data_IF_204860111980
#
_entry.id   IF_204860111980
#
_cell.length_a   1.000
_cell.length_b   1.000
_cell.length_c   1.000
_cell.angle_alpha   90.00
_cell.angle_beta   90.00
_cell.angle_gamma   90.00
#
_symmetry.space_group_name_H-M   'P 1'
#
loop_
_entity.id
_entity.type
_entity.pdbx_description
1 polymer ?
#
# COMPACT_ATOMS: atom_id res chain seq x y z
N UNK A 1 -9.15 17.24 28.09
CA UNK A 1 -9.60 15.86 27.99
C UNK A 1 -8.47 14.85 27.01
N UNK A 2 -7.80 13.47 27.06
CA UNK A 2 -6.82 13.44 27.05
C UNK A 2 -7.68 12.81 25.22
N UNK A 3 -6.36 13.07 24.27
CA UNK A 3 -7.04 12.66 22.43
C UNK A 3 -6.08 11.66 22.36
N UNK A 4 -6.63 11.05 21.51
CA UNK A 4 -6.31 9.76 20.33
C UNK A 4 -5.40 11.05 19.43
N UNK A 5 -4.06 10.27 18.51
CA UNK A 5 -3.74 10.87 17.68
C UNK A 5 -4.52 11.13 16.61
N UNK A 6 -5.35 10.36 16.26
CA UNK A 6 -6.63 10.69 15.34
C UNK A 6 -7.39 11.72 15.73
N UNK A 7 -7.74 11.87 16.77
CA UNK A 7 -8.21 13.29 16.95
C UNK A 7 -7.64 14.64 17.32
N UNK A 8 -6.04 14.28 17.78
CA UNK A 8 -5.43 15.63 17.82
C UNK A 8 -5.21 16.20 16.10
N UNK A 9 -4.95 15.32 14.85
CA UNK A 9 -4.75 15.41 13.78
C UNK A 9 -5.87 16.02 13.17
N UNK A 10 -7.37 15.37 13.64
CA UNK A 10 -8.62 15.77 13.15
C UNK A 10 -9.07 17.30 13.33
N UNK A 11 -8.92 17.82 14.76
CA UNK A 11 -9.24 18.86 15.59
C UNK A 11 -8.55 19.62 15.05
N UNK A 12 -7.00 19.77 14.65
CA UNK A 12 -6.14 21.14 14.09
C UNK A 12 -6.74 20.80 12.68
N UNK A 13 -7.08 20.17 12.06
CA UNK A 13 -7.40 20.88 10.67
C UNK A 13 -8.88 21.03 10.14
N UNK A 14 -9.99 20.98 10.84
CA UNK A 14 -11.08 21.70 11.13
C UNK A 14 -11.49 23.34 10.98
N UNK A 15 -11.97 23.49 9.71
CA UNK A 15 -11.80 24.62 9.65
C UNK A 15 -13.32 25.28 9.89
N UNK A 16 -14.29 24.62 9.79
CA UNK A 16 -15.73 24.93 10.17
C UNK A 16 -16.45 23.44 10.45
N UNK A 17 -17.35 23.52 11.52
CA UNK A 17 -17.78 22.40 12.42
C UNK A 17 -19.21 22.99 12.87
N UNK A 18 -20.22 22.98 12.57
CA UNK A 18 -21.80 23.43 13.45
C UNK A 18 -22.15 22.20 13.98
N UNK A 19 -23.08 21.91 14.90
CA UNK A 19 -24.18 20.98 15.11
C UNK A 19 -25.20 20.48 14.01
N UNK A 20 -24.66 18.94 13.81
CA UNK A 20 -25.81 18.46 12.96
C UNK A 20 -25.49 18.29 11.59
N UNK A 21 -23.97 19.41 11.35
CA UNK A 21 -23.28 19.20 10.20
C UNK A 21 -21.82 18.18 10.29
N UNK A 22 -21.95 18.18 8.93
CA UNK A 22 -20.36 17.32 8.18
C UNK A 22 -19.35 18.11 8.99
N UNK A 23 -18.39 18.32 9.29
CA UNK A 23 -17.25 19.38 9.63
C UNK A 23 -16.41 19.18 8.09
N UNK A 24 -15.94 20.48 8.02
CA UNK A 24 -15.04 20.63 6.85
C UNK A 24 -13.28 21.22 7.50
N UNK A 25 -12.43 19.92 6.76
CA UNK A 25 -11.79 19.89 7.17
C UNK A 25 -10.61 20.48 5.98
N UNK A 26 -9.78 21.56 6.65
CA UNK A 26 -8.28 21.86 5.18
C UNK A 26 -8.18 20.21 5.03
N UNK A 27 -7.12 20.29 3.55
CA UNK A 27 -6.09 19.32 3.55
C UNK A 27 -5.00 20.15 3.16
N UNK A 28 -3.60 19.59 3.42
CA UNK A 28 -2.45 20.03 3.48
C UNK A 28 -1.61 19.77 2.19
N UNK A 29 -1.89 18.37 1.85
CA UNK A 29 -1.59 18.09 0.91
C UNK A 29 -2.95 17.47 -0.10
N UNK A 30 -2.61 17.22 -1.76
CA UNK A 30 -3.32 16.48 -2.57
C UNK A 30 -2.61 15.58 -3.78
N UNK A 31 -2.55 14.52 -3.46
CA UNK A 31 -1.63 13.84 -4.50
C UNK A 31 -3.05 13.14 -5.96
N UNK A 32 -2.41 13.60 -7.24
CA UNK A 32 -2.73 13.22 -8.10
C UNK A 32 -2.41 12.18 -9.13
N UNK A 33 -3.13 11.48 -9.40
CA UNK A 33 -2.77 10.46 -10.63
C UNK A 33 -3.49 10.59 -11.74
N UNK A 34 -3.13 9.95 -13.15
CA UNK A 34 -4.16 9.74 -14.33
C UNK A 34 -5.26 9.30 -14.48
N UNK A 35 -5.56 8.35 -13.70
CA UNK A 35 -6.85 7.60 -13.29
C UNK A 35 -7.74 8.32 -13.13
N UNK A 36 -8.23 9.58 -12.21
CA UNK A 36 -8.95 9.80 -10.75
C UNK A 36 -9.03 11.53 -11.83
N UNK A 37 -7.45 12.11 -11.83
CA UNK A 37 -7.53 13.32 -12.12
C UNK A 37 -8.08 14.04 -13.03
N UNK A 38 -8.43 13.35 -14.67
CA UNK A 38 -9.03 13.77 -15.57
C UNK A 38 -10.49 14.36 -15.53
N UNK A 39 -11.28 13.54 -15.14
CA UNK A 39 -12.62 13.99 -15.25
C UNK A 39 -12.95 15.21 -13.82
N UNK A 40 -12.19 15.48 -12.93
CA UNK A 40 -11.92 16.35 -11.77
C UNK A 40 -11.41 17.93 -12.70
N UNK A 41 -10.71 17.27 -13.55
CA UNK A 41 -10.24 19.04 -13.96
C UNK A 41 -11.37 19.34 -14.78
N UNK A 42 -12.12 18.21 -15.89
CA UNK A 42 -13.63 18.86 -16.64
C UNK A 42 -14.48 19.55 -16.16
N UNK A 43 -14.36 18.99 -14.91
CA UNK A 43 -15.38 19.48 -13.60
C UNK A 43 -15.29 21.16 -13.38
N UNK A 44 -14.45 21.29 -13.17
CA UNK A 44 -13.36 22.87 -12.55
C UNK A 44 -13.72 23.53 -13.98
N UNK A 45 -12.74 22.91 -15.27
CA UNK A 45 -13.46 23.83 -16.25
C UNK A 45 -14.83 24.49 -17.09
N UNK A 46 -15.58 23.48 -16.46
CA UNK A 46 -17.35 23.64 -16.60
C UNK A 46 -17.57 24.34 -15.71
N UNK A 47 -17.22 24.77 -14.68
CA UNK A 47 -17.46 25.37 -13.95
C UNK A 47 -17.08 27.10 -13.61
N UNK A 48 -16.19 26.91 -14.29
CA UNK A 48 -15.35 28.27 -14.49
C UNK A 48 -14.16 28.14 -13.43
N UNK A 49 -13.78 27.30 -12.42
CA UNK A 49 -12.87 27.42 -10.96
C UNK A 49 -11.23 27.13 -11.68
N UNK A 50 -10.41 27.60 -11.02
CA UNK A 50 -8.98 26.85 -10.93
C UNK A 50 -8.72 26.14 -9.72
N UNK A 51 -7.31 25.45 -10.29
CA UNK A 51 -6.75 24.96 -8.95
C UNK A 51 -6.65 26.09 -7.63
N UNK A 52 -7.00 25.61 -6.78
CA UNK A 52 -7.09 26.82 -5.40
C UNK A 52 -5.49 26.88 -4.94
N UNK A 53 -4.88 25.90 -5.14
CA UNK A 53 -3.51 25.33 -3.95
C UNK A 53 -2.11 24.91 -4.92
N UNK A 54 -1.73 25.37 -6.05
CA UNK A 54 -1.56 24.77 -6.96
C UNK A 54 -0.34 24.27 -6.37
N UNK A 55 0.39 24.41 -5.18
CA UNK A 55 1.88 24.39 -4.49
C UNK A 55 1.35 23.31 -3.90
N UNK A 56 0.19 23.12 -3.25
CA UNK A 56 -0.19 22.00 -2.27
C UNK A 56 -0.47 20.78 -3.00
N UNK A 57 -0.86 20.65 -4.89
CA UNK A 57 -0.69 19.90 -4.73
C UNK A 57 0.21 18.90 -6.05
N UNK A 58 0.10 18.00 -5.99
CA UNK A 58 1.43 16.87 -6.59
C UNK A 58 0.75 15.79 -7.39
N UNK A 59 1.06 15.60 -8.85
CA UNK A 59 0.59 14.77 -9.19
C UNK A 59 1.79 13.60 -10.01
N UNK A 60 1.93 12.33 -10.29
CA UNK A 60 2.94 11.46 -10.93
C UNK A 60 1.63 10.35 -11.83
N UNK A 61 2.39 9.28 -12.69
CA UNK A 61 1.80 8.35 -13.49
C UNK A 61 2.70 7.63 -12.88
N UNK A 62 1.60 6.51 -12.77
CA UNK A 62 1.73 5.01 -12.23
C UNK A 62 0.73 3.71 -12.32
N UNK A 63 -0.58 4.15 -12.40
CA UNK A 63 -1.68 3.06 -12.93
C UNK A 63 -1.37 2.44 -14.38
N UNK A 64 -1.54 3.51 -15.12
CA UNK A 64 -2.34 3.37 -16.53
C UNK A 64 -0.72 3.44 -17.02
N UNK A 65 0.53 3.03 -16.87
CA UNK A 65 1.97 3.55 -17.35
C UNK A 65 2.50 2.01 -17.88
N UNK A 66 3.13 1.66 -18.82
CA UNK A 66 3.89 0.19 -19.22
C UNK A 66 5.09 -0.01 -18.14
N UNK A 67 5.70 -0.66 -17.54
CA UNK A 67 6.66 -1.24 -17.15
C UNK A 67 7.71 -1.82 -17.94
N UNK A 68 7.19 -2.10 -19.31
CA UNK A 68 8.31 -2.22 -20.30
C UNK A 68 8.89 -1.23 -20.77
N UNK A 69 8.25 -0.28 -21.38
CA UNK A 69 8.44 0.29 -22.16
C UNK A 69 8.04 2.08 -21.65
N UNK A 70 9.08 2.82 -21.45
CA UNK A 70 8.75 4.38 -20.76
C UNK A 70 8.92 5.79 -21.93
N UNK A 71 7.40 5.27 -23.25
CA UNK A 71 7.02 5.87 -23.91
C UNK A 71 5.81 6.25 -24.24
N UNK A 72 5.29 7.34 -23.82
CA UNK A 72 3.61 7.90 -23.61
C UNK A 72 3.34 7.33 -25.43
N UNK A 73 4.19 7.66 -26.40
CA UNK A 73 3.32 7.56 -27.59
C UNK A 73 3.32 5.49 -27.64
N UNK A 74 3.93 4.86 -27.57
CA UNK A 74 3.63 3.54 -27.44
C UNK A 74 2.86 3.19 -26.76
N UNK A 75 1.71 4.04 -25.16
CA UNK A 75 0.71 3.54 -25.03
C UNK A 75 -0.64 3.73 -25.88
N UNK A 76 -1.36 2.68 -25.46
CA UNK A 76 -2.77 2.84 -26.75
C UNK A 76 -4.25 3.05 -25.16
N UNK A 77 -5.29 3.06 -26.25
CA UNK A 77 -6.44 3.13 -25.84
C UNK A 77 -6.74 4.13 -24.62
N UNK A 78 -7.09 3.68 -23.51
CA UNK A 78 -7.48 4.92 -22.45
C UNK A 78 -6.38 5.17 -21.74
N UNK A 79 -5.62 4.12 -21.68
CA UNK A 79 -4.37 4.32 -21.36
C UNK A 79 -3.34 5.46 -21.18
N UNK A 80 -3.38 5.43 -22.67
CA UNK A 80 -2.96 6.70 -23.86
C UNK A 80 -3.87 8.18 -23.46
N UNK A 81 -4.85 8.29 -23.30
CA UNK A 81 -5.62 9.45 -22.86
C UNK A 81 -5.59 10.11 -21.81
N UNK A 82 -5.75 8.92 -20.24
CA UNK A 82 -5.21 9.43 -19.31
C UNK A 82 -3.83 10.03 -18.73
N UNK A 83 -2.86 9.46 -19.45
CA UNK A 83 -1.93 10.18 -19.06
C UNK A 83 -1.72 11.42 -19.69
N UNK A 84 -2.43 11.68 -21.49
CA UNK A 84 -2.21 12.52 -21.43
C UNK A 84 -2.68 13.98 -21.42
N UNK A 85 -3.87 13.37 -20.31
CA UNK A 85 -4.48 14.36 -20.02
C UNK A 85 -4.25 15.07 -18.88
N UNK A 86 -3.36 14.04 -18.05
CA UNK A 86 -3.26 14.50 -16.65
C UNK A 86 -1.70 15.69 -17.06
N UNK A 87 -0.94 15.06 -18.20
CA UNK A 87 0.28 15.81 -19.03
C UNK A 87 -0.29 17.55 -19.10
N UNK A 88 -1.08 17.13 -19.57
CA UNK A 88 -2.05 18.71 -20.27
C UNK A 88 -2.27 19.66 -19.19
N UNK A 89 -3.29 18.69 -18.36
CA UNK A 89 -4.16 19.32 -16.80
C UNK A 89 -2.70 20.02 -15.81
N UNK A 90 -2.03 19.20 -16.25
CA UNK A 90 -0.44 19.76 -14.99
C UNK A 90 -0.22 20.57 -15.49
N UNK A 91 0.34 20.91 -16.64
CA UNK A 91 0.54 21.89 -17.42
C UNK A 91 0.01 22.98 -17.30
N UNK A 92 -1.06 23.28 -17.56
CA UNK A 92 -2.14 24.07 -18.04
C UNK A 92 -2.49 24.94 -16.41
N UNK A 93 -2.15 24.29 -15.49
CA UNK A 93 -2.04 24.46 -13.99
C UNK A 93 -1.22 24.57 -13.24
N UNK A 94 0.09 24.81 -13.71
CA UNK A 94 1.41 24.74 -13.32
C UNK A 94 1.49 23.67 -11.86
N UNK A 95 1.05 22.47 -12.00
CA UNK A 95 1.08 21.33 -10.67
C UNK A 95 2.04 20.67 -11.33
N UNK A 96 3.05 20.62 -10.11
CA UNK A 96 4.11 19.57 -10.21
C UNK A 96 3.90 18.71 -10.61
N UNK A 97 4.47 17.58 -12.02
CA UNK A 97 4.29 16.14 -12.23
C UNK A 97 5.84 15.52 -12.13
N UNK A 98 5.72 13.87 -11.96
CA UNK A 98 7.13 13.70 -11.96
C UNK A 98 6.21 12.40 -12.94
N UNK A 99 6.48 13.01 -13.93
CA UNK A 99 6.15 11.91 -15.38
C UNK A 99 7.39 10.78 -15.85
N UNK A 100 6.43 10.09 -16.34
CA UNK A 100 7.84 8.55 -17.04
C UNK A 100 9.60 9.23 -17.41
N UNK A 101 9.27 10.53 -17.51
CA UNK A 101 10.79 10.70 -18.16
C UNK A 101 12.04 11.25 -16.96
N UNK A 102 11.23 11.07 -15.40
CA UNK A 102 11.69 11.87 -14.47
C UNK A 102 12.02 10.88 -13.66
N UNK A 103 13.42 10.68 -13.22
CA UNK A 103 13.47 9.76 -12.00
C UNK A 103 12.55 9.31 -10.68
N UNK A 104 12.67 10.54 -10.61
CA UNK A 104 11.28 10.95 -9.37
C UNK A 104 9.79 10.31 -9.70
N UNK A 105 9.94 10.15 -10.84
CA UNK A 105 8.31 9.12 -10.82
C UNK A 105 8.61 7.77 -10.40
N UNK A 106 6.90 7.39 -9.87
CA UNK A 106 6.83 6.04 -9.05
C UNK A 106 5.21 6.25 -8.76
N UNK A 107 5.19 4.99 -7.87
CA UNK A 107 3.49 5.36 -7.25
C UNK A 107 3.88 5.96 -6.57
N UNK A 108 2.27 6.54 -6.54
CA UNK A 108 1.88 7.79 -5.50
C UNK A 108 2.14 7.81 -4.40
N UNK A 109 2.16 6.44 -3.96
CA UNK A 109 2.20 6.40 -2.47
C UNK A 109 4.09 5.75 -1.63
N UNK A 110 5.09 5.44 -3.15
CA UNK A 110 6.52 5.39 -2.57
C UNK A 110 6.82 6.68 -2.90
N UNK A 111 6.56 7.66 -4.07
CA UNK A 111 7.05 8.75 -4.61
C UNK A 111 7.00 9.94 -3.74
N UNK A 112 5.27 10.01 -3.21
CA UNK A 112 5.44 10.83 -2.26
C UNK A 112 6.35 11.18 -1.11
N UNK A 113 6.36 10.22 -0.09
CA UNK A 113 7.03 9.85 0.69
C UNK A 113 8.42 10.21 0.96
N UNK A 114 9.07 9.29 -0.52
CA UNK A 114 10.51 9.89 -1.19
C UNK A 114 10.89 11.28 -0.99
N UNK A 115 9.77 11.88 -1.84
CA UNK A 115 9.83 13.16 -2.03
C UNK A 115 10.21 14.47 -0.66
N UNK A 116 9.88 13.86 0.16
CA UNK A 116 9.07 14.39 1.20
C UNK A 116 7.92 14.84 1.33
N UNK A 117 6.94 14.70 0.34
CA UNK A 117 5.56 15.30 0.20
C UNK A 117 4.92 15.12 1.72
N UNK A 118 5.05 14.05 2.00
CA UNK A 118 4.41 13.70 3.15
C UNK A 118 5.11 13.80 4.43
N UNK A 119 4.29 14.62 5.41
CA UNK A 119 5.35 14.81 7.23
C UNK A 119 3.95 14.92 7.78
N UNK A 120 4.78 14.18 8.94
CA UNK A 120 3.61 14.37 10.16
C UNK A 120 2.49 15.36 10.77
N UNK A 121 1.68 15.32 11.23
CA UNK A 121 0.69 16.40 11.30
C UNK A 121 -0.27 16.86 10.12
N UNK A 122 0.00 16.18 9.06
CA UNK A 122 -0.34 16.70 7.89
C UNK A 122 -1.92 15.70 7.58
N UNK A 123 -3.04 16.74 7.07
CA UNK A 123 -3.80 16.06 5.98
C UNK A 123 -3.94 15.87 4.81
N UNK A 124 -3.69 14.24 4.10
CA UNK A 124 -3.20 13.97 2.47
C UNK A 124 -4.56 13.24 2.06
N UNK A 125 -4.51 13.76 0.75
CA UNK A 125 -5.58 13.15 0.30
C UNK A 125 -4.94 12.56 -1.26
N UNK A 126 -5.33 11.37 -1.93
CA UNK A 126 -5.47 11.36 -3.36
C UNK A 126 -7.00 10.25 -3.51
N UNK A 127 -6.60 10.18 -4.85
CA UNK A 127 -8.71 9.71 -5.89
C UNK A 127 -7.84 7.92 -5.76
N UNK A 128 -7.05 7.59 -4.98
CA UNK A 128 -6.51 6.16 -4.41
C UNK A 128 -6.75 5.62 -2.75
N UNK A 129 -7.46 4.72 -2.70
CA UNK A 129 -7.48 4.10 -1.61
C UNK A 129 -6.37 3.81 -0.38
N UNK A 130 -5.20 3.59 -1.52
CA UNK A 130 -4.06 3.21 -0.59
C UNK A 130 -3.20 4.63 -0.29
N UNK A 131 -3.87 5.66 -0.44
CA UNK A 131 -3.34 6.98 0.23
C UNK A 131 -3.05 6.57 1.76
N UNK A 132 -4.02 5.69 2.68
CA UNK A 132 -3.42 5.64 3.98
C UNK A 132 -1.98 4.99 4.43
N UNK A 133 -1.36 5.04 3.51
CA UNK A 133 0.25 4.44 3.77
C UNK A 133 0.68 5.67 3.72
N UNK A 134 -0.02 6.71 3.51
CA UNK A 134 0.99 8.07 4.34
C UNK A 134 0.46 8.34 6.17
N UNK A 135 -0.17 7.72 6.64
CA UNK A 135 -0.10 7.77 7.96
C UNK A 135 0.96 7.18 8.90
N UNK A 136 1.49 6.33 8.13
CA UNK A 136 2.52 5.82 8.55
C UNK A 136 3.79 6.86 9.05
N UNK A 137 3.69 7.93 8.78
CA UNK A 137 4.44 9.18 9.27
C UNK A 137 3.63 9.89 10.17
N UNK A 138 2.21 9.71 10.79
CA UNK A 138 1.43 9.87 11.91
C UNK A 138 0.56 11.47 11.34
N UNK A 139 0.34 11.18 9.63
CA UNK A 139 -0.11 11.87 8.54
C UNK A 139 -2.11 11.49 8.83
N UNK A 140 -2.83 12.49 9.19
CA UNK A 140 -4.40 11.73 8.63
C UNK A 140 -4.36 12.06 6.81
N UNK A 141 -4.44 10.41 6.75
CA UNK A 141 -3.93 10.05 5.12
C UNK A 141 -5.35 8.98 4.45
N UNK A 142 -6.33 9.76 3.48
CA UNK A 142 -7.36 9.04 3.07
C UNK A 142 -7.79 8.73 1.39
N UNK A 143 -8.27 7.93 1.05
CA UNK A 143 -8.72 7.88 -0.36
C UNK A 143 -9.95 8.64 -0.75
N UNK A 144 -10.06 9.37 -1.07
CA UNK A 144 -11.05 10.19 -2.18
C UNK A 144 -11.45 9.85 -3.38
N UNK A 145 -12.95 10.13 -3.45
CA UNK A 145 -13.85 9.89 -4.90
C UNK A 145 -13.18 11.12 -5.73
N UNK A 146 -13.56 10.87 -7.28
CA UNK A 146 -13.49 11.54 -8.41
C UNK A 146 -14.12 12.88 -8.43
N UNK A 147 -15.47 13.21 -7.84
CA UNK A 147 -15.67 14.54 -7.51
C UNK A 147 -15.29 14.84 -6.43
N UNK A 148 -14.42 14.08 -5.25
CA UNK A 148 -13.86 14.93 -4.20
C UNK A 148 -12.60 15.41 -4.40
N UNK A 149 -12.14 14.69 -5.77
CA UNK A 149 -10.96 15.27 -6.48
C UNK A 149 -10.63 16.85 -6.58
N UNK A 150 -12.20 16.89 -7.55
CA UNK A 150 -12.39 18.13 -8.12
C UNK A 150 -12.94 19.46 -6.85
N UNK A 151 -13.39 18.92 -5.81
CA UNK A 151 -14.17 19.58 -4.64
C UNK A 151 -12.65 19.82 -4.19
N UNK A 152 -11.57 18.67 -3.51
CA UNK A 152 -10.20 19.67 -3.20
C UNK A 152 -9.38 20.52 -4.22
N UNK A 153 -9.15 20.39 -5.19
CA UNK A 153 -8.55 21.26 -6.43
C UNK A 153 -8.78 22.72 -6.74
N UNK A 154 -10.50 22.41 -6.14
CA UNK A 154 -11.30 23.68 -6.09
C UNK A 154 -10.90 24.74 -4.57
N UNK A 155 -11.28 23.99 -3.60
CA UNK A 155 -11.29 24.59 -1.91
C UNK A 155 -10.30 24.32 -1.30
N UNK A 156 -9.57 23.31 -1.44
CA UNK A 156 -8.37 23.21 -0.84
C UNK A 156 -8.58 22.56 0.65
N UNK A 157 -10.11 22.02 0.94
CA UNK A 157 -11.14 21.50 1.61
C UNK A 157 -11.62 20.55 1.83
N UNK A 158 -12.29 19.57 2.55
CA UNK A 158 -12.94 18.23 2.25
C UNK A 158 -13.77 18.18 3.59
N UNK A 159 -15.40 17.62 2.72
CA UNK A 159 -16.25 17.65 4.24
C UNK A 159 -15.93 16.20 4.82
N UNK A 160 -15.96 16.13 5.85
CA UNK A 160 -15.57 14.81 6.40
C UNK A 160 -15.94 14.93 7.44
N UNK A 161 -16.76 13.30 7.95
CA UNK A 161 -17.48 12.85 9.28
C UNK A 161 -16.37 12.28 10.18
N UNK A 162 -16.40 13.09 11.36
CA UNK A 162 -15.55 12.24 12.55
C UNK A 162 -15.95 10.35 12.70
N UNK A 163 -14.48 10.03 12.29
CA UNK A 163 -14.80 8.60 12.56
C UNK A 163 -14.53 7.96 13.71
N UNK A 164 -14.66 6.17 14.22
CA UNK A 164 -14.25 6.38 15.30
C UNK A 164 -12.74 6.22 15.74
N UNK A 165 -12.22 5.58 16.85
CA UNK A 165 -10.33 5.44 17.09
C UNK A 165 -10.61 3.89 17.35
N UNK A 166 -10.34 2.79 16.78
CA UNK A 166 -9.03 1.79 16.75
C UNK A 166 -7.89 2.03 17.53
N UNK A 167 -7.83 1.13 18.33
CA UNK A 167 -6.62 0.82 18.93
C UNK A 167 -5.79 -0.59 18.38
N UNK A 168 -4.82 -0.66 17.41
CA UNK A 168 -4.39 -2.14 17.41
C UNK A 168 -2.84 -1.87 17.95
N UNK A 169 -2.83 -2.79 19.03
CA UNK A 169 -1.43 -3.23 19.61
C UNK A 169 -0.80 -4.65 19.57
N UNK A 170 0.38 -4.63 18.66
CA UNK A 170 0.96 -5.60 18.27
C UNK A 170 2.10 -5.93 19.26
N UNK A 171 2.05 -6.85 20.40
CA UNK A 171 3.20 -7.13 21.96
C UNK A 171 4.20 -7.67 21.52
N UNK A 172 5.49 -7.61 21.63
CA UNK A 172 6.90 -8.24 21.46
C UNK A 172 7.44 -8.12 20.33
N UNK A 173 7.99 -9.32 20.23
CA UNK A 173 9.07 -9.16 18.60
C UNK A 173 8.43 -10.26 17.84
N UNK A 174 8.71 -10.18 16.62
CA UNK A 174 8.18 -10.76 15.74
C UNK A 174 9.77 -11.94 15.25
N UNK A 175 9.29 -13.11 15.03
CA UNK A 175 9.80 -14.26 14.58
C UNK A 175 10.64 -13.94 13.46
N UNK A 176 12.23 -14.00 13.33
CA UNK A 176 13.01 -14.30 11.93
C UNK A 176 12.10 -14.65 11.25
N UNK A 177 12.22 -13.72 9.74
CA UNK A 177 11.48 -14.42 8.71
C UNK A 177 10.43 -13.25 8.76
N UNK A 178 9.54 -13.45 9.44
CA UNK A 178 8.39 -12.57 9.41
C UNK A 178 8.28 -11.01 9.34
N UNK A 179 7.68 -10.74 8.51
CA UNK A 179 7.72 -8.88 7.80
C UNK A 179 6.23 -8.30 8.48
N UNK A 180 6.47 -7.20 7.93
CA UNK A 180 5.61 -5.98 7.98
C UNK A 180 3.93 -6.46 7.07
N UNK A 181 4.48 -7.34 6.16
CA UNK A 181 3.15 -7.69 5.17
C UNK A 181 2.36 -9.03 6.25
N UNK A 182 3.19 -9.74 7.09
CA UNK A 182 3.10 -10.69 7.34
C UNK A 182 1.91 -10.29 8.77
N UNK A 183 2.90 -9.21 9.55
CA UNK A 183 1.79 -8.47 10.61
C UNK A 183 0.66 -8.01 10.16
N UNK A 184 0.40 -7.37 9.24
CA UNK A 184 -0.75 -6.75 8.51
C UNK A 184 -1.84 -7.63 8.04
N UNK A 185 -1.18 -8.88 7.41
CA UNK A 185 -2.32 -10.00 6.91
C UNK A 185 -3.10 -10.65 8.07
N UNK A 186 -1.81 -10.94 9.06
CA UNK A 186 -2.52 -11.63 10.39
C UNK A 186 -3.71 -10.72 11.16
N UNK A 187 -3.37 -9.44 11.13
CA UNK A 187 -4.05 -8.92 11.48
C UNK A 187 -5.99 -8.60 10.56
N UNK A 188 -5.65 -8.23 9.28
CA UNK A 188 -6.90 -8.31 8.90
C UNK A 188 -7.13 -9.84 8.82
N UNK A 189 -6.88 -10.75 9.17
CA UNK A 189 -7.46 -12.26 9.21
C UNK A 189 -8.18 -12.58 10.68
N UNK A 190 -7.45 -11.89 11.61
CA UNK A 190 -8.42 -11.60 12.89
C UNK A 190 -9.49 -10.96 12.52
N UNK A 191 -9.13 -9.49 12.49
CA UNK A 191 -10.41 -8.21 12.28
C UNK A 191 -11.41 -8.70 10.99
N UNK A 192 -11.07 -9.16 10.36
CA UNK A 192 -11.72 -9.44 9.16
C UNK A 192 -11.47 -8.59 7.53
N UNK A 193 -12.39 -8.41 6.89
CA UNK A 193 -12.46 -6.94 5.82
C UNK A 193 -13.36 -6.00 6.45
N UNK A 194 -13.67 -6.22 7.34
CA UNK A 194 -15.44 -5.27 7.50
C UNK A 194 -14.58 -4.81 9.45
N UNK A 195 -13.51 -5.18 10.03
CA UNK A 195 -13.51 -4.80 11.53
C UNK A 195 -12.89 -3.50 11.80
N UNK A 196 -12.48 -2.78 10.38
CA UNK A 196 -12.04 -1.35 10.70
C UNK A 196 -13.22 -0.62 10.35
N UNK A 197 -14.12 -0.98 9.83
CA UNK A 197 -15.45 -0.20 9.15
C UNK A 197 -15.84 1.23 10.15
N UNK A 198 -15.77 2.31 9.48
CA UNK A 198 -16.17 3.34 10.06
C UNK A 198 -14.84 3.74 11.43
N UNK A 199 -13.99 3.13 11.03
CA UNK A 199 -12.56 3.67 12.17
C UNK A 199 -11.29 4.32 11.82
N UNK A 200 -10.82 4.92 12.01
CA UNK A 200 -9.37 5.06 11.90
C UNK A 200 -8.51 4.61 12.99
N UNK A 201 -8.08 3.93 12.42
CA UNK A 201 -6.86 2.55 13.25
C UNK A 201 -5.45 3.06 13.42
N UNK A 202 -5.32 3.42 15.23
CA UNK A 202 -3.35 2.98 15.63
C UNK A 202 -3.28 1.89 15.68
N UNK A 203 -2.04 2.06 14.73
CA UNK A 203 -1.25 0.68 15.03
C UNK A 203 -0.32 1.03 16.41
N UNK A 204 0.19 0.56 16.98
CA UNK A 204 1.23 0.42 18.13
C UNK A 204 1.89 -0.73 18.34
N UNK A 205 2.74 -1.06 19.53
CA UNK A 205 3.21 -2.14 20.32
C UNK A 205 4.49 -1.69 19.76
N UNK A 206 5.28 -3.03 20.28
CA UNK A 206 7.08 -3.33 20.52
C UNK A 206 7.32 -3.46 18.91
N UNK A 207 6.77 -4.75 18.57
CA UNK A 207 6.59 -5.11 17.03
C UNK A 207 6.27 -3.53 16.08
N UNK A 208 5.18 -3.04 16.14
CA UNK A 208 5.33 -1.55 14.84
C UNK A 208 6.36 -0.54 15.40
N UNK A 209 6.89 -0.38 16.52
CA UNK A 209 7.97 0.51 16.71
C UNK A 209 8.82 0.02 16.05
N UNK A 210 9.22 -0.98 16.14
CA UNK A 210 10.68 -1.62 15.56
C UNK A 210 10.83 -1.65 14.08
N UNK A 211 10.06 -1.69 13.42
CA UNK A 211 9.44 -1.72 12.20
C UNK A 211 10.41 -0.37 11.35
N UNK A 212 10.73 -0.71 9.99
CA UNK A 212 11.50 0.33 9.55
C UNK A 212 10.30 1.69 8.76
N UNK A 213 10.44 2.30 8.07
CA UNK A 213 9.75 3.19 7.71
C UNK A 213 8.71 2.89 6.55
N UNK A 214 9.66 1.81 5.88
CA UNK A 214 9.01 1.02 4.74
C UNK A 214 7.92 -0.36 5.53
N UNK A 215 8.32 -0.85 6.19
CA UNK A 215 7.55 -1.65 7.43
C UNK A 215 6.15 -1.05 7.51
N UNK A 216 6.36 0.08 8.03
CA UNK A 216 5.61 0.92 8.59
C UNK A 216 4.02 1.64 7.23
N UNK A 217 5.05 2.18 6.21
CA UNK A 217 4.01 1.82 4.93
C UNK A 217 2.84 0.65 4.92
N UNK A 218 3.66 -0.08 4.72
CA UNK A 218 2.79 -1.65 4.66
C UNK A 218 2.01 -1.82 5.54
N UNK A 219 2.27 -1.42 6.65
CA UNK A 219 1.41 -1.27 7.56
C UNK A 219 0.03 -0.86 7.23
N UNK A 220 0.20 0.41 7.38
CA UNK A 220 -0.84 1.31 6.82
C UNK A 220 -1.34 1.22 5.73
N UNK A 221 -1.33 0.72 4.54
CA UNK A 221 -0.86 0.62 3.49
C UNK A 221 -2.36 -0.41 3.32
N UNK A 222 -2.24 -1.39 4.19
CA UNK A 222 -3.23 -2.34 3.87
C UNK A 222 -4.42 -2.05 5.13
N UNK A 223 -4.21 -1.14 5.95
CA UNK A 223 -5.64 -0.94 7.12
C UNK A 223 -6.92 -1.04 6.11
N UNK A 224 -6.74 -0.13 4.59
CA UNK A 224 -7.93 0.01 3.78
C UNK A 224 -8.62 -1.23 3.83
N UNK A 225 -8.09 -2.81 3.59
CA UNK A 225 -8.66 -3.72 3.43
C UNK A 225 -9.11 -5.20 4.85
N UNK A 226 -8.99 -4.19 6.38
CA UNK A 226 -10.06 -4.35 7.16
C UNK A 226 -10.89 -3.68 7.35
N UNK A 227 -11.66 -2.86 6.25
CA UNK A 227 -12.75 -1.39 6.17
C UNK A 227 -12.27 -0.43 6.65
N UNK A 228 -11.23 0.07 7.15
CA UNK A 228 -10.48 1.37 8.14
C UNK A 228 -10.24 2.45 7.11
N UNK A 229 -10.80 3.31 7.50
CA UNK A 229 -10.61 4.59 7.13
C UNK A 229 -9.61 5.43 6.67
N UNK A 230 -8.49 5.22 7.67
CA UNK A 230 -7.39 5.19 7.59
C UNK A 230 -6.87 4.59 8.40
N UNK A 231 -5.12 4.25 8.22
CA UNK A 231 -4.15 3.62 9.09
C UNK A 231 -3.48 5.01 9.90
N UNK A 232 -2.91 4.77 10.89
CA UNK A 232 -1.68 5.79 11.56
C UNK A 232 -0.70 4.97 12.53
N UNK A 233 0.06 5.83 12.49
CA UNK A 233 1.54 5.09 13.50
C UNK A 233 1.73 6.60 14.15
N UNK A 234 2.16 6.31 14.94
CA UNK A 234 2.89 8.01 15.76
C UNK A 234 3.95 8.06 15.19
N UNK A 235 4.36 9.44 14.69
CA UNK A 235 5.75 9.60 14.22
C UNK A 235 6.38 9.64 15.67
N UNK A 236 7.66 8.82 15.19
CA UNK A 236 9.53 8.92 16.16
C UNK A 236 10.59 8.95 15.36
N UNK A 237 11.32 8.73 16.46
CA UNK A 237 12.74 9.01 15.24
C UNK A 237 13.12 8.66 14.13
N UNK A 238 12.89 6.82 14.06
CA UNK A 238 12.60 6.82 12.77
C UNK A 238 12.44 7.30 11.33
N UNK A 239 10.69 7.95 11.80
CA UNK A 239 10.26 9.10 11.11
C UNK A 239 11.08 10.17 10.81
N UNK A 240 11.88 10.27 11.43
CA UNK A 240 12.49 11.68 11.47
C UNK A 240 13.53 11.28 10.63
N UNK A 241 14.64 10.43 10.64
CA UNK A 241 15.15 10.45 10.22
C UNK A 241 15.22 9.98 8.82
N UNK A 242 13.86 9.31 8.18
CA UNK A 242 14.15 9.34 6.80
C UNK A 242 13.28 10.14 6.31
N UNK A 243 12.75 11.18 6.94
CA UNK A 243 12.76 12.91 5.93
C UNK A 243 13.58 13.51 6.36
N UNK A 244 14.67 13.33 6.90
CA UNK A 244 15.66 14.32 7.34
C UNK A 244 16.87 14.26 5.41
N UNK A 245 15.98 15.84 4.79
CA UNK A 245 17.20 16.06 4.03
C UNK A 245 16.08 15.69 2.69
N UNK A 246 15.11 15.22 2.52
CA UNK A 246 13.84 14.87 1.52
C UNK A 246 13.87 16.34 0.97
N UNK A 247 13.63 16.13 -0.34
CA UNK A 247 13.54 17.20 -1.09
C UNK A 247 12.51 18.85 -0.55
N UNK A 248 11.57 17.66 -0.08
CA UNK A 248 10.07 19.05 0.13
C UNK A 248 9.88 18.80 1.85
N UNK A 249 11.08 18.23 2.51
CA UNK A 249 11.25 18.10 4.36
C UNK A 249 11.53 19.69 4.24
N UNK A 250 11.03 20.06 5.29
CA UNK A 250 11.57 21.82 6.40
C UNK A 250 13.04 21.18 6.50
N UNK A 251 13.92 22.01 6.30
CA UNK A 251 15.55 22.42 6.70
C UNK A 251 15.96 23.87 7.44
N UNK A 252 16.54 23.13 8.06
CA UNK A 252 17.61 24.28 8.86
C UNK A 252 16.44 24.99 10.29
N UNK A 253 16.51 25.46 10.48
CA UNK A 253 15.60 26.00 11.86
C UNK A 253 14.14 25.39 11.45
N UNK A 254 13.51 25.46 10.07
CA UNK A 254 12.24 25.11 9.99
C UNK A 254 11.89 23.87 10.52
N UNK A 255 13.34 22.84 10.15
CA UNK A 255 13.37 21.19 10.58
C UNK A 255 13.23 20.98 12.06
N UNK A 256 14.06 21.93 13.03
CA UNK A 256 14.15 21.84 13.87
C UNK A 256 12.89 21.95 14.98
N UNK A 257 12.13 23.10 14.58
CA UNK A 257 10.09 23.37 14.65
C UNK A 257 9.21 22.33 14.82
N UNK A 258 9.65 21.75 13.22
CA UNK A 258 8.87 20.43 12.83
C UNK A 258 9.20 19.72 13.64
N UNK A 259 10.59 19.18 13.96
CA UNK A 259 10.56 17.96 15.01
C UNK A 259 10.07 17.99 16.47
N UNK A 260 10.06 19.53 17.16
CA UNK A 260 9.55 19.44 18.21
C UNK A 260 7.80 19.39 17.97
N UNK A 261 7.34 19.91 16.96
CA UNK A 261 5.69 19.91 16.97
C UNK A 261 5.64 18.22 17.07
N UNK A 262 6.10 17.66 15.94
CA UNK A 262 6.01 16.21 15.09
C UNK A 262 6.03 15.29 16.36
N UNK A 263 6.97 15.60 17.95
CA UNK A 263 7.21 14.41 18.88
C UNK A 263 6.01 14.65 19.71
N UNK A 264 5.15 16.07 19.59
CA UNK A 264 3.38 15.67 20.23
C UNK A 264 2.30 14.86 19.66
N UNK A 265 2.67 14.60 18.63
CA UNK A 265 1.56 13.48 17.80
C UNK A 265 1.87 12.32 17.68
N UNK A 266 1.35 11.92 19.15
CA UNK A 266 1.24 10.68 20.03
C UNK A 266 -0.03 10.54 20.34
N UNK A 267 -0.94 9.70 20.72
CA UNK A 267 -1.68 9.77 21.47
C UNK A 267 -1.11 9.74 23.32
N UNK A 268 -2.08 10.23 23.60
CA UNK A 268 -2.37 10.59 25.26
C UNK A 268 -2.09 9.33 26.30
N UNK A 269 -1.31 9.31 27.29
CA UNK A 269 -1.68 8.25 27.88
C UNK A 269 -2.97 7.51 28.33
N UNK A 270 -3.85 8.32 28.90
CA UNK A 270 -5.25 7.72 29.29
C UNK A 270 -6.36 8.10 28.03
N UNK A 271 -5.59 8.34 27.16
CA UNK A 271 -6.66 8.41 25.58
C UNK A 271 -7.82 7.27 25.56
N UNK A 272 -8.83 7.39 25.01
CA UNK A 272 -10.17 6.09 25.03
C UNK A 272 -9.94 6.29 23.40
N UNK A 273 -9.92 4.77 23.27
CA UNK A 273 -9.99 4.25 22.17
C UNK A 273 -11.67 3.25 22.14
N UNK A 274 -12.54 3.62 20.93
CA UNK A 274 -13.89 2.96 20.74
C UNK A 274 -13.71 1.50 20.53
N UNK A 275 -12.84 1.11 20.09
CA UNK A 275 -12.15 -0.38 19.91
C UNK A 275 -10.79 -0.37 20.39
N UNK A 276 -9.94 -1.74 20.97
CA UNK A 276 -9.12 -2.25 21.04
C UNK A 276 -8.71 -3.71 20.82
N UNK A 277 -8.02 -3.51 20.06
CA UNK A 277 -7.52 -5.18 19.80
C UNK A 277 -5.69 -5.27 19.72
N UNK A 278 -5.44 -6.52 19.97
CA UNK A 278 -4.21 -7.29 20.41
C UNK A 278 -3.53 -8.30 20.15
N UNK A 279 -2.72 -8.06 19.27
CA UNK A 279 -1.71 -9.56 19.07
C UNK A 279 -0.78 -9.80 19.89
N UNK A 280 -0.18 -10.84 20.05
CA UNK A 280 0.98 -11.38 20.13
C UNK A 280 1.95 -11.53 18.58
N UNK A 281 3.20 -10.81 18.78
CA UNK A 281 3.94 -10.52 17.65
C UNK A 281 4.68 -12.04 17.61
N UNK A 282 4.86 -12.93 18.33
CA UNK A 282 5.18 -14.45 18.60
C UNK A 282 4.56 -15.50 17.71
N UNK A 283 3.19 -15.25 17.81
CA UNK A 283 1.95 -15.92 16.84
C UNK A 283 2.15 -15.94 15.72
N UNK A 284 2.62 -14.55 15.06
CA UNK A 284 2.81 -14.60 13.95
C UNK A 284 3.44 -15.24 12.68
N UNK A 285 2.77 -16.25 12.28
CA UNK A 285 3.33 -17.11 10.70
C UNK A 285 3.71 -16.42 9.98
N UNK A 286 4.37 -16.89 9.16
CA UNK A 286 4.19 -16.20 6.82
C UNK A 286 2.75 -16.90 7.21
N UNK A 287 2.15 -15.48 6.30
CA UNK A 287 1.24 -15.52 5.68
C UNK A 287 1.13 -15.62 4.44
N UNK A 288 -0.19 -16.50 4.03
CA UNK A 288 -0.74 -16.81 2.67
C UNK A 288 -2.01 -16.88 2.28
N UNK A 289 -2.81 -15.57 1.86
CA UNK A 289 -4.78 -15.57 1.77
C UNK A 289 -4.59 -17.02 0.74
N UNK A 290 -5.61 -17.75 1.34
CA UNK A 290 -6.52 -19.01 0.59
C UNK A 290 -7.30 -18.88 -0.19
N UNK A 291 -8.18 -17.60 0.04
CA UNK A 291 -9.20 -17.46 -0.79
C UNK A 291 -8.85 -16.06 -1.67
N UNK A 292 -10.22 -15.87 -1.65
CA UNK A 292 -10.23 -14.31 -2.53
C UNK A 292 -10.42 -13.02 -2.64
N UNK A 293 -10.08 -12.62 -0.77
CA UNK A 293 -9.82 -11.29 -0.42
C UNK A 293 -9.04 -11.73 0.82
N UNK A 294 -7.96 -10.57 1.04
CA UNK A 294 -7.10 -10.51 2.35
C UNK A 294 -7.46 -10.97 3.66
N UNK A 295 -8.71 -11.30 4.10
CA UNK A 295 -9.35 -11.60 5.16
C UNK A 295 -9.60 -13.17 5.31
N UNK A 296 -9.10 -13.67 4.25
CA UNK A 296 -9.27 -14.90 4.08
C UNK A 296 -7.72 -15.62 3.70
N UNK A 297 -6.62 -15.78 5.00
CA UNK A 297 -5.34 -15.35 4.76
C UNK A 297 -5.34 -16.33 6.06
N UNK A 298 -4.25 -17.43 6.60
CA UNK A 298 -3.82 -18.15 7.45
C UNK A 298 -2.33 -17.88 7.50
N UNK A 299 -1.71 -18.78 8.57
CA UNK A 299 -0.15 -19.12 8.45
C UNK A 299 -0.07 -19.83 7.89
N UNK A 300 1.32 -19.87 6.97
CA UNK A 300 1.82 -21.03 6.12
C UNK A 300 1.92 -22.73 6.78
N UNK A 301 1.96 -22.72 7.92
CA UNK A 301 1.89 -23.96 9.10
C UNK A 301 0.36 -24.25 8.99
N UNK A 302 -0.35 -23.48 8.88
CA UNK A 302 -1.82 -24.21 8.35
C UNK A 302 -2.50 -25.03 7.44
N UNK A 303 -3.46 -25.01 7.34
CA UNK A 303 -4.16 -25.88 6.65
C UNK A 303 -5.37 -25.19 6.36
N UNK A 304 -5.37 -25.23 4.75
CA UNK A 304 -6.48 -24.40 3.70
C UNK A 304 -7.83 -24.96 5.06
N UNK A 305 -8.69 -23.70 5.41
CA UNK A 305 -10.26 -24.19 6.42
C UNK A 305 -11.17 -25.17 5.92
N UNK A 306 -11.86 -25.83 6.05
CA UNK A 306 -12.79 -26.63 5.80
C UNK A 306 -14.18 -26.07 5.95
N UNK A 307 -15.07 -25.17 4.95
CA UNK A 307 -16.05 -24.62 5.14
C UNK A 307 -17.11 -25.40 5.99
N UNK A 308 -17.10 -26.55 5.66
CA UNK A 308 -18.31 -27.71 6.62
C UNK A 308 -17.82 -27.67 8.42
N UNK A 309 -16.64 -26.90 8.58
CA UNK A 309 -16.31 -26.88 9.96
C UNK A 309 -17.16 -25.54 10.42
N UNK A 310 -17.21 -24.55 9.38
CA UNK A 310 -17.72 -23.31 9.69
C UNK A 310 -19.36 -23.07 10.61
N UNK A 311 -19.14 -22.48 11.49
CA UNK A 311 -20.72 -22.19 11.74
C UNK A 311 -21.86 -21.64 11.16
N UNK A 312 -21.47 -20.22 10.52
CA UNK A 312 -21.92 -19.01 10.35
C UNK A 312 -21.76 -19.74 8.87
N UNK A 313 -23.54 -19.77 8.67
CA UNK A 313 -23.92 -20.07 6.81
C UNK A 313 -23.10 -18.85 5.96
N UNK A 314 -23.15 -17.70 6.20
CA UNK A 314 -22.68 -16.64 5.15
C UNK A 314 -20.98 -16.97 4.93
N UNK A 315 -20.16 -17.25 6.12
CA UNK A 315 -19.11 -17.32 6.32
C UNK A 315 -18.60 -18.70 5.15
N UNK A 316 -19.77 -19.56 5.62
CA UNK A 316 -19.39 -20.97 5.19
C UNK A 316 -19.58 -21.03 3.61
N UNK A 317 -20.61 -20.14 3.03
CA UNK A 317 -20.99 -20.02 1.54
C UNK A 317 -19.64 -19.09 1.13
N UNK A 318 -18.93 -18.11 1.51
CA UNK A 318 -18.15 -17.17 1.31
C UNK A 318 -17.00 -18.37 0.71
N UNK A 319 -16.92 -19.42 2.04
CA UNK A 319 -15.22 -19.87 1.54
C UNK A 319 -15.15 -21.07 0.44
N UNK A 320 -16.51 -21.52 0.38
CA UNK A 320 -16.98 -22.17 -0.60
C UNK A 320 -16.74 -21.84 -2.18
N UNK A 321 -16.98 -20.75 -2.36
CA UNK A 321 -17.30 -19.87 -3.80
C UNK A 321 -16.18 -19.70 -3.61
N UNK A 322 -15.08 -19.05 -2.63
CA UNK A 322 -13.44 -18.98 -2.83
C UNK A 322 -12.69 -19.75 -2.85
N UNK A 323 -12.99 -20.98 -2.20
CA UNK A 323 -12.26 -22.48 -2.96
C UNK A 323 -12.54 -22.88 -3.94
N UNK A 324 -13.72 -22.92 -4.13
CA UNK A 324 -14.08 -23.36 -6.01
C UNK A 324 -13.12 -22.22 -6.65
N UNK A 325 -13.14 -20.92 -6.89
CA UNK A 325 -12.84 -20.04 -7.69
C UNK A 325 -11.06 -20.05 -7.28
N UNK A 326 -10.47 -20.00 -6.49
CA UNK A 326 -8.71 -19.93 -6.33
C UNK A 326 -8.35 -21.90 -6.40
N UNK A 327 -9.06 -22.38 -6.86
CA UNK A 327 -8.72 -23.71 -7.19
C UNK A 327 -8.40 -24.36 -5.98
N UNK A 328 -8.44 -24.58 -4.59
CA UNK A 328 -7.57 -25.02 -3.60
C UNK A 328 -8.99 -26.67 -2.94
N UNK A 329 -8.15 -27.33 -2.70
CA UNK A 329 -9.36 -28.23 -1.45
C UNK A 329 -9.03 -28.01 0.00
N UNK A 330 -10.34 -28.21 0.71
CA UNK A 330 -10.13 -27.89 1.99
C UNK A 330 -9.23 -29.16 2.17
N UNK A 331 -8.50 -28.83 3.46
CA UNK A 331 -7.33 -28.82 4.70
C UNK A 331 -6.00 -29.27 3.22
N UNK A 332 -6.58 -28.52 2.38
CA UNK A 332 -4.91 -28.72 1.42
C UNK A 332 -3.72 -27.95 2.59
N UNK A 333 -2.69 -28.78 2.13
CA UNK A 333 -0.97 -28.35 2.66
C UNK A 333 -1.01 -26.94 1.85
N UNK A 334 -1.00 -25.51 2.46
CA UNK A 334 -0.37 -24.73 1.39
C UNK A 334 0.99 -25.24 0.67
N UNK A 335 2.01 -25.41 1.92
CA UNK A 335 3.18 -26.02 0.97
C UNK A 335 3.09 -26.85 -0.45
N UNK A 336 2.08 -27.51 -0.48
CA UNK A 336 2.05 -28.34 -1.29
C UNK A 336 1.13 -27.69 -2.99
N UNK A 337 1.09 -26.19 -2.70
CA UNK A 337 0.79 -25.86 -3.81
C UNK A 337 1.79 -24.96 -4.60
N UNK A 338 1.52 -25.42 -5.83
CA UNK A 338 2.67 -24.43 -6.81
C UNK A 338 1.71 -23.67 -7.75
N UNK A 339 2.85 -23.02 -7.97
CA UNK A 339 2.76 -21.43 -8.29
C UNK A 339 3.06 -21.37 -9.83
N UNK A 340 2.45 -20.40 -10.51
CA UNK A 340 2.33 -20.04 -12.20
C UNK A 340 3.21 -19.48 -12.31
N UNK A 341 3.04 -18.01 -11.58
CA UNK A 341 3.87 -16.45 -11.36
C UNK A 341 4.23 -15.77 -10.41
N UNK A 342 5.57 -15.41 -10.39
CA UNK A 342 5.34 -14.47 -9.35
C UNK A 342 5.06 -12.55 -9.71
N UNK A 343 4.55 -12.10 -8.56
CA UNK A 343 4.99 -10.73 -8.52
C UNK A 343 5.22 -9.85 -7.57
N UNK A 344 6.66 -9.26 -7.56
CA UNK A 344 7.36 -8.57 -6.18
C UNK A 344 6.91 -6.98 -7.45
N UNK A 345 6.17 -6.40 -6.33
CA UNK A 345 5.93 -4.82 -6.40
C UNK A 345 4.58 -4.02 -5.55
N UNK A 346 3.89 -3.26 -6.08
CA UNK A 346 2.90 -3.17 -5.40
C UNK A 346 3.19 -1.32 -4.24
N UNK A 347 2.23 -0.68 -4.50
CA UNK A 347 2.89 -0.16 -3.83
C UNK A 347 2.94 -0.12 -1.71
N UNK A 348 2.17 -1.67 -1.85
CA UNK A 348 2.46 -1.99 -0.05
C UNK A 348 3.92 -2.44 -0.58
N UNK A 349 4.57 -3.38 -1.35
CA UNK A 349 6.02 -3.97 -1.19
C UNK A 349 6.62 -3.74 -2.47
N UNK A 350 7.48 -2.42 -2.97
CA UNK A 350 8.05 -1.95 -4.14
C UNK A 350 9.01 -1.03 -3.71
N UNK A 351 9.67 -0.96 -2.38
CA UNK A 351 10.61 -0.36 -1.70
C UNK A 351 11.63 -0.95 -1.65
N UNK A 352 12.72 -0.29 -1.23
CA UNK A 352 14.25 -0.75 -1.09
C UNK A 352 14.85 -2.36 -0.33
N UNK A 353 13.88 -2.17 0.57
CA UNK A 353 13.70 -3.03 1.47
C UNK A 353 13.20 -4.30 1.58
N UNK A 354 12.23 -4.18 0.48
CA UNK A 354 11.15 -5.77 -0.33
C UNK A 354 12.16 -6.26 -0.88
N UNK A 355 12.85 -5.26 -2.38
CA UNK A 355 13.56 -6.14 -3.07
C UNK A 355 14.72 -6.38 -2.27
N UNK A 356 14.93 -5.98 -1.63
CA UNK A 356 16.63 -6.20 -0.56
C UNK A 356 16.06 -7.84 -0.43
N UNK A 357 14.96 -7.66 0.18
CA UNK A 357 14.63 -9.21 1.17
C UNK A 357 14.06 -10.42 -0.20
N UNK A 358 13.64 -9.95 -0.61
CA UNK A 358 13.57 -10.78 -2.52
C UNK A 358 14.93 -11.30 -2.65
N UNK A 359 15.64 -10.28 -2.82
CA UNK A 359 17.31 -10.43 -4.03
C UNK A 359 17.74 -11.60 -2.81
N UNK A 360 17.84 -11.38 -1.33
CA UNK A 360 18.76 -12.43 -0.84
C UNK A 360 17.87 -13.72 -0.83
N UNK A 361 16.55 -14.01 -1.00
CA UNK A 361 16.25 -15.43 -0.89
C UNK A 361 16.89 -15.86 -2.74
N UNK A 362 16.57 -14.79 -3.71
CA UNK A 362 16.93 -15.18 -5.04
C UNK A 362 17.98 -15.87 -5.36
N UNK A 363 19.36 -14.71 -4.70
CA UNK A 363 20.59 -15.28 -4.59
C UNK A 363 20.83 -16.42 -5.19
N UNK A 364 21.74 -16.59 -6.07
CA UNK A 364 22.68 -17.89 -6.22
C UNK A 364 21.08 -19.06 -7.12
N UNK A 365 19.95 -18.87 -7.08
CA UNK A 365 19.34 -19.68 -7.36
C UNK A 365 18.52 -19.36 -8.66
N UNK A 366 18.00 -19.96 -9.24
CA UNK A 366 17.24 -20.02 -10.52
C UNK A 366 15.58 -20.10 -10.40
N UNK A 367 15.08 -19.45 -11.03
CA UNK A 367 13.51 -19.88 -11.40
C UNK A 367 13.02 -21.24 -11.43
N UNK A 368 12.12 -22.39 -10.93
CA UNK A 368 11.70 -23.26 -10.88
C UNK A 368 10.59 -23.25 -12.50
N UNK A 369 10.76 -24.83 -13.14
CA UNK A 369 10.64 -24.99 -13.82
C UNK A 369 9.21 -24.80 -14.36
N UNK A 370 8.22 -24.59 -13.42
CA UNK A 370 6.80 -24.59 -13.33
C UNK A 370 6.63 -23.68 -13.62
N UNK A 371 7.54 -22.33 -12.89
CA UNK A 371 7.29 -20.61 -12.75
C UNK A 371 7.64 -20.70 -14.15
N UNK A 372 6.19 -19.87 -15.08
CA UNK A 372 6.65 -19.10 -15.81
C UNK A 372 6.93 -17.54 -16.21
N UNK A 373 6.93 -16.92 -15.40
CA UNK A 373 7.16 -15.68 -15.00
C UNK A 373 7.34 -15.37 -13.52
N UNK A 374 8.36 -14.41 -13.39
CA UNK A 374 8.55 -13.59 -11.99
C UNK A 374 9.22 -12.04 -12.84
N UNK A 375 8.12 -11.02 -12.29
CA UNK A 375 8.03 -9.90 -12.09
C UNK A 375 8.61 -9.20 -11.17
N UNK A 376 9.70 -8.24 -11.43
CA UNK A 376 10.07 -7.86 -10.13
C UNK A 376 9.90 -5.85 -10.63
N UNK A 377 8.90 -5.41 -9.77
CA UNK A 377 8.72 -4.05 -10.37
C UNK A 377 9.10 -3.21 -9.10
N UNK A 378 9.94 -2.44 -9.43
CA UNK A 378 10.41 -0.96 -8.08
C UNK A 378 9.21 -0.03 -8.20
N UNK A 379 9.33 0.32 -6.70
CA UNK A 379 8.28 1.64 -6.67
C UNK A 379 8.20 3.14 -7.23
N UNK A 380 9.69 2.82 -7.42
CA UNK A 380 10.21 4.40 -8.31
C UNK A 380 11.41 3.96 -8.80
N UNK A 381 11.31 5.13 -9.96
CA UNK A 381 12.44 5.57 -10.48
C UNK A 381 14.21 5.54 -9.51
N UNK A 382 14.05 6.30 -7.95
CA UNK A 382 14.83 6.25 -7.26
C UNK A 382 15.04 4.64 -6.52
N UNK A 383 13.89 4.15 -6.31
CA UNK A 383 14.14 2.93 -5.73
C UNK A 383 15.17 1.60 -6.77
N UNK A 384 14.28 2.23 -7.91
CA UNK A 384 15.10 1.11 -9.29
C UNK A 384 16.71 1.99 -9.41
N UNK A 385 17.10 3.03 -9.06
CA UNK A 385 18.48 3.65 -9.27
C UNK A 385 19.21 3.39 -8.32
N UNK A 386 18.70 2.82 -6.94
CA UNK A 386 19.61 2.12 -5.42
C UNK A 386 19.59 1.16 -6.12
N UNK A 387 18.37 0.21 -6.39
CA UNK A 387 18.57 -1.28 -6.29
C UNK A 387 19.48 -1.79 -7.54
N UNK A 388 19.59 -1.34 -8.68
CA UNK A 388 20.91 -1.25 -9.74
C UNK A 388 22.38 -1.12 -9.09
N UNK A 389 21.95 0.25 -8.29
CA UNK A 389 23.78 0.77 -7.93
C UNK A 389 24.01 -0.52 -6.42
N UNK A 390 23.07 -1.12 -6.06
CA UNK A 390 23.38 -2.26 -5.01
C UNK A 390 23.62 -3.69 -5.90
N UNK A 391 23.08 -3.53 -7.12
CA UNK A 391 23.51 -4.51 -7.87
C UNK A 391 22.41 -5.73 -7.69
N UNK A 392 21.23 -5.33 -7.18
CA UNK A 392 19.78 -6.22 -7.27
C UNK A 392 19.14 -6.64 -8.33
N UNK A 393 19.51 -5.57 -9.27
CA UNK A 393 19.20 -6.44 -10.55
C UNK A 393 19.41 -7.32 -11.03
N UNK A 394 21.16 -7.72 -11.54
CA UNK A 394 21.33 -8.67 -11.30
C UNK A 394 21.14 -9.70 -11.03
N UNK A 395 21.32 -9.76 -9.34
CA UNK A 395 20.44 -11.04 -8.57
C UNK A 395 18.83 -11.40 -9.48
N UNK A 396 18.32 -10.51 -9.58
CA UNK A 396 16.81 -10.63 -10.05
C UNK A 396 16.99 -11.27 -11.67
N UNK A 397 17.64 -10.64 -12.47
CA UNK A 397 18.39 -10.98 -13.81
C UNK A 397 18.84 -12.50 -14.04
N UNK A 398 19.68 -12.80 -12.98
CA UNK A 398 20.41 -14.32 -12.99
C UNK A 398 19.31 -15.59 -12.35
N UNK A 399 18.67 -15.28 -11.71
CA UNK A 399 17.80 -15.41 -11.14
C UNK A 399 16.48 -16.33 -12.06
N UNK A 400 16.41 -15.33 -12.84
CA UNK A 400 15.26 -15.72 -14.27
C UNK A 400 14.13 -14.79 -13.93
N UNK A 401 14.27 -13.59 -13.61
CA UNK A 401 12.98 -13.22 -13.04
C UNK A 401 13.50 -11.74 -14.23
N UNK A 402 12.48 -11.22 -14.79
CA UNK A 402 12.16 -9.64 -15.43
C UNK A 402 12.17 -8.42 -14.53
N UNK A 403 13.06 -7.82 -14.45
CA UNK A 403 13.44 -6.40 -14.01
C UNK A 403 12.86 -5.32 -15.32
N UNK A 404 11.74 -4.60 -14.43
CA UNK A 404 10.89 -3.26 -15.06
C UNK A 404 10.88 -2.50 -14.55
N UNK A 405 10.13 -1.08 -15.32
CA UNK A 405 10.18 0.00 -15.13
C UNK A 405 9.07 0.61 -13.65
N UNK A 406 9.52 1.26 -13.07
CA UNK A 406 8.67 1.74 -11.90
C UNK A 406 7.03 2.13 -12.36
N UNK A 407 6.27 1.42 -11.60
CA UNK A 407 4.41 1.34 -11.55
C UNK A 407 3.88 0.49 -10.93
N UNK A 408 2.18 0.89 -11.42
CA UNK A 408 1.68 -0.23 -10.10
C UNK A 408 1.61 -1.90 -10.91
N UNK A 409 1.92 -1.79 -12.28
CA UNK A 409 2.23 -3.27 -12.98
C UNK A 409 1.00 -4.21 -12.46
N UNK A 410 1.08 -5.09 -12.47
CA UNK A 410 0.33 -6.04 -12.23
C UNK A 410 -0.77 -6.04 -11.22
N UNK A 411 -0.60 -5.48 -10.28
CA UNK A 411 -1.46 -4.89 -8.74
C UNK A 411 -2.99 -4.60 -9.06
N UNK A 412 -3.13 -3.77 -10.44
CA UNK A 412 -4.48 -3.54 -10.93
C UNK A 412 -4.64 -4.08 -12.49
N UNK A 413 -3.74 -4.37 -13.19
CA UNK A 413 -4.21 -5.46 -14.43
C UNK A 413 -3.84 -4.16 -15.24
N UNK A 414 -3.82 -2.79 -14.82
CA UNK A 414 -4.52 -1.89 -16.14
C UNK A 414 -3.67 -2.28 -17.61
N UNK A 415 -2.44 -2.45 -17.31
CA UNK A 415 -1.71 -2.75 -18.37
C UNK A 415 -1.29 -4.05 -18.83
N UNK A 416 -0.30 -4.00 -19.61
CA UNK A 416 0.38 -5.39 -20.11
C UNK A 416 0.53 -6.59 -19.08
N UNK A 417 0.85 -6.18 -18.04
CA UNK A 417 1.44 -7.10 -17.08
C UNK A 417 0.41 -7.63 -16.38
N UNK A 418 -0.41 -9.02 -16.60
CA UNK A 418 -1.76 -9.56 -16.08
C UNK A 418 -1.49 -11.06 -16.47
N UNK A 419 -2.18 -11.79 -15.74
CA UNK A 419 -1.87 -12.75 -15.46
C UNK A 419 -2.97 -13.73 -16.82
N UNK A 420 -2.20 -14.68 -17.17
CA UNK A 420 -3.40 -15.70 -17.90
C UNK A 420 -4.08 -16.22 -17.22
N UNK A 421 -5.23 -16.97 -17.74
CA UNK A 421 -6.30 -17.39 -17.55
C UNK A 421 -6.22 -18.63 -16.75
N UNK A 422 -6.40 -18.86 -14.99
CA UNK A 422 -6.46 -19.56 -14.05
C UNK A 422 -4.96 -19.23 -13.21
N UNK A 423 -4.18 -19.18 -14.01
CA UNK A 423 -3.02 -19.26 -13.38
C UNK A 423 -2.65 -18.61 -12.14
N UNK A 424 -1.90 -19.00 -11.10
CA UNK A 424 -1.98 -18.91 -9.89
C UNK A 424 -0.64 -17.94 -9.73
N UNK A 425 -0.92 -17.15 -8.58
CA UNK A 425 0.41 -15.97 -8.54
C UNK A 425 0.63 -15.80 -6.87
N UNK A 426 1.61 -16.22 -7.00
CA UNK A 426 2.55 -15.46 -5.39
C UNK A 426 2.55 -13.68 -5.71
N UNK A 427 2.63 -13.18 -5.00
CA UNK A 427 2.26 -11.54 -4.99
C UNK A 427 2.43 -10.92 -3.84
N UNK A 428 2.57 -9.70 -3.97
CA UNK A 428 3.39 -9.25 -3.22
C UNK A 428 2.26 -7.70 -2.93
N UNK A 429 1.19 -7.77 -3.48
CA UNK A 429 0.22 -6.65 -4.00
C UNK A 429 -0.73 -6.66 -2.46
N UNK A 430 -1.33 -5.77 -2.45
CA UNK A 430 -2.41 -5.37 -1.50
C UNK A 430 -3.70 -6.08 -1.40
N UNK A 431 -4.27 -6.85 -2.91
CA UNK A 431 -5.67 -7.25 -3.10
C UNK A 431 -5.36 -8.52 -4.44
N UNK A 432 -6.40 -9.25 -3.63
CA UNK A 432 -6.33 -11.10 -4.52
C UNK A 432 -7.97 -11.23 -4.83
N UNK A 433 -8.68 -10.35 -5.21
CA UNK A 433 -10.07 -10.38 -5.60
C UNK A 433 -10.26 -10.72 -7.26
N UNK A 434 -11.81 -11.82 -7.04
CA UNK A 434 -11.44 -12.53 -8.72
C UNK A 434 -11.56 -11.64 -9.71
N UNK A 435 -9.99 -11.68 -10.42
CA UNK A 435 -9.81 -11.47 -12.04
C UNK A 435 -8.62 -10.11 -11.81
N UNK A 436 -8.72 -9.43 -10.11
CA UNK A 436 -7.99 -8.37 -9.99
C UNK A 436 -6.24 -8.15 -10.72
N UNK A 437 -5.62 -9.44 -10.83
CA UNK A 437 -4.19 -9.36 -11.42
C UNK A 437 -4.75 -9.97 -13.36
N UNK A 438 -5.64 -9.79 -13.67
CA UNK A 438 -5.86 -10.82 -14.79
C UNK A 438 -7.31 -11.53 -14.57
N UNK A 439 -7.92 -11.76 -16.13
CA UNK A 439 -9.24 -12.29 -16.08
C UNK A 439 -8.99 -14.07 -15.41
N UNK A 440 -9.54 -14.08 -14.51
CA UNK A 440 -9.89 -15.61 -14.26
C UNK A 440 -8.54 -16.13 -12.96
N UNK A 441 -7.68 -15.09 -12.85
CA UNK A 441 -6.64 -14.70 -12.11
C UNK A 441 -6.89 -15.47 -10.84
N UNK A 442 -5.64 -16.06 -10.33
CA UNK A 442 -5.88 -16.70 -8.80
C UNK A 442 -4.50 -15.95 -7.78
N UNK A 443 -4.68 -15.11 -7.60
CA UNK A 443 -3.77 -14.93 -6.21
C UNK A 443 -3.84 -14.96 -5.35
N UNK A 444 -2.50 -15.10 -4.60
CA UNK A 444 -2.21 -15.32 -3.04
C UNK A 444 -1.21 -14.28 -2.99
N UNK A 445 -1.78 -13.78 -1.91
CA UNK A 445 -0.97 -12.45 -0.56
C UNK A 445 0.09 -13.00 -0.02
N UNK A 446 1.42 -12.68 -0.90
CA UNK A 446 2.70 -12.43 0.47
C UNK A 446 3.41 -12.10 0.25
N UNK A 447 4.36 -12.03 1.77
CA UNK A 447 5.40 -11.39 1.84
C UNK A 447 6.47 -11.06 0.88
N UNK A 448 7.59 -10.06 0.17
CA UNK A 448 9.00 -10.56 -1.01
C UNK A 448 9.20 -11.30 -0.69
N UNK A 449 9.76 -11.80 0.64
CA UNK A 449 10.62 -13.30 0.79
C UNK A 449 10.05 -14.31 0.46
N UNK A 450 8.61 -14.55 0.88
CA UNK A 450 8.02 -15.82 0.32
C UNK A 450 7.33 -15.36 -1.12
N UNK A 451 7.50 -14.34 -1.72
CA UNK A 451 7.17 -14.04 -3.52
C UNK A 451 8.38 -15.07 -3.91
N UNK A 452 9.22 -14.76 -3.22
CA UNK A 452 10.61 -15.04 -4.17
C UNK A 452 10.96 -16.45 -3.76
N UNK A 453 11.07 -17.05 -2.75
CA UNK A 453 10.79 -18.26 -2.44
C UNK A 453 9.77 -19.48 -3.18
N UNK A 454 8.58 -18.30 -3.48
CA UNK A 454 7.49 -19.21 -4.00
C UNK A 454 7.75 -19.26 -5.99
N UNK A 455 8.77 -18.50 -6.36
CA UNK A 455 9.21 -18.25 -7.84
C UNK A 455 10.78 -19.36 -8.11
N UNK A 456 11.00 -19.35 -6.79
CA UNK A 456 13.03 -20.57 -6.57
C UNK A 456 12.33 -21.81 -6.45
N UNK A 457 11.57 -22.28 -5.75
CA UNK A 457 10.44 -23.71 -5.53
C UNK A 457 9.61 -23.95 -6.26
N UNK A 458 8.75 -22.87 -6.78
CA UNK A 458 7.61 -23.46 -7.51
C UNK A 458 6.36 -23.62 -6.86
N UNK A 459 6.41 -23.91 -5.55
CA UNK A 459 5.19 -23.65 -4.82
C UNK A 459 5.55 -23.06 -3.62
N UNK A 460 4.95 -22.35 -2.80
CA UNK A 460 4.57 -21.83 -1.11
C UNK A 460 5.63 -22.84 -0.09
N UNK A 461 6.81 -22.04 0.15
CA UNK A 461 7.48 -22.70 0.97
C UNK A 461 7.14 -21.69 2.18
N UNK A 462 7.73 -22.15 3.81
CA UNK A 462 8.13 -21.62 4.91
C UNK A 462 9.41 -20.80 4.81
N UNK A 463 9.22 -19.46 4.26
CA UNK A 463 10.73 -18.73 4.71
C UNK A 463 11.33 -18.91 5.77
N UNK A 464 11.02 -19.25 7.09
CA UNK A 464 11.75 -19.87 7.90
C UNK A 464 12.24 -20.81 8.21
N UNK A 465 12.28 -22.01 7.14
CA UNK A 465 13.15 -23.16 6.33
C UNK A 465 14.00 -22.51 5.01
N UNK A 466 13.97 -21.48 4.80
CA UNK A 466 15.01 -21.19 3.19
C UNK A 466 16.22 -20.66 4.03
N UNK A 467 17.00 -21.57 3.53
CA UNK A 467 18.66 -20.62 4.04
C UNK A 467 19.10 -19.52 2.92
N UNK A 468 19.15 -18.45 3.66
CA UNK A 468 19.59 -17.03 2.82
C UNK A 468 20.69 -17.25 2.68
N UNK A 469 21.08 -16.66 1.17
CA UNK A 469 22.65 -16.84 0.62
C UNK A 469 23.38 -15.21 0.54
#
# INVERSE_FOLDING_TARGET
MAKTLYEKLFDAHVVYEAEGETPILYINRHLIHEVTSPQAFDGLRVAGRQVRQVSKTFGTMDHSISTQVRDVNKLEGQAKIQVLELEKNTKATGIQLFDMTTKEQGIVHVMGPEQGLTLPGMTIVCGDSHTATHGAFGALAFGIGTSEVEHVLATQTLKQARAKSMKIEVRGKVAPGITAKDIILAIIGKTTMAGGTGHVVEFCGEAIRDLSMEGRMTVCNMAIEMGAKAGLIAPDETTFEYLKGRPHAPKGKDWDDAVAYWKTLKSDDDAKFDTVITLEAKDIAPQVTWGTNPGQVIGIDQRVPNPTEMTDPVTRASAEKALNYIGLEANADLKEILVDQVFIGSCTNARIEDLRAAAAVMKGRKKADNVKRILVVPGSGLVKEQAEKEGLDKIFIEAGAEWRNPGCSMCLGMNDDRLGEWERCASTSNRNFEGRQGRNGRTHLVSPAMAAAAGMFGKFVDIRDVTLN
#
